data_IF_568069118202
#
_entry.id   IF_568069118202
#
_cell.length_a   1.000
_cell.length_b   1.000
_cell.length_c   1.000
_cell.angle_alpha   90.00
_cell.angle_beta   90.00
_cell.angle_gamma   90.00
#
_symmetry.space_group_name_H-M   'P 1'
#
loop_
_entity.id
_entity.type
_entity.pdbx_description
1 polymer ?
#
# COMPACT_ATOMS: atom_id res chain seq x y z
N UNK A 1 5.10 -8.97 -27.46
CA UNK A 1 5.46 -7.52 -27.01
C UNK A 1 5.72 -6.50 -28.09
N UNK A 2 5.49 -5.43 -27.99
CA UNK A 2 6.16 -4.16 -28.76
C UNK A 2 6.77 -3.39 -28.21
N UNK A 3 8.39 -3.21 -29.22
CA UNK A 3 8.85 -2.59 -28.47
C UNK A 3 9.34 -1.11 -29.04
N UNK A 4 9.50 -0.06 -28.49
CA UNK A 4 9.57 1.23 -29.14
C UNK A 4 11.05 1.53 -29.91
N UNK A 5 11.88 0.83 -29.84
CA UNK A 5 12.58 0.41 -30.59
C UNK A 5 14.16 1.74 -30.14
N UNK A 6 13.44 2.10 -29.10
CA UNK A 6 14.94 3.45 -28.51
C UNK A 6 15.88 2.63 -27.54
N UNK A 7 16.89 2.85 -27.77
CA UNK A 7 17.95 2.69 -26.85
C UNK A 7 18.19 3.78 -25.96
N UNK A 8 17.22 3.68 -24.77
CA UNK A 8 17.15 3.88 -23.85
C UNK A 8 16.43 3.34 -22.57
N UNK A 9 17.14 3.33 -21.43
CA UNK A 9 16.51 2.57 -20.09
C UNK A 9 15.23 2.72 -19.91
N UNK A 10 14.84 4.41 -20.17
CA UNK A 10 12.99 3.97 -19.74
C UNK A 10 12.18 3.04 -21.06
N UNK A 11 12.63 3.65 -22.13
CA UNK A 11 12.04 3.11 -23.07
C UNK A 11 12.24 1.12 -22.77
N UNK A 12 13.08 0.89 -22.70
CA UNK A 12 13.49 -0.46 -22.20
C UNK A 12 12.26 -1.17 -21.39
N UNK A 13 12.03 -0.43 -20.06
CA UNK A 13 11.97 -0.42 -19.15
C UNK A 13 10.34 -0.62 -19.10
N UNK A 14 9.49 0.19 -19.90
CA UNK A 14 8.04 0.43 -20.85
C UNK A 14 7.95 -0.57 -21.72
N UNK A 15 8.81 -1.70 -22.43
CA UNK A 15 8.60 -2.81 -23.14
C UNK A 15 8.25 -3.50 -22.50
N UNK A 16 8.52 -3.54 -20.77
CA UNK A 16 8.18 -4.47 -19.85
C UNK A 16 7.42 -4.38 -18.88
N UNK A 17 7.01 -3.65 -18.59
CA UNK A 17 6.17 -3.01 -17.53
C UNK A 17 5.06 -2.13 -18.00
N UNK A 18 5.20 -1.18 -19.24
CA UNK A 18 4.41 -0.48 -19.23
C UNK A 18 2.63 -1.00 -20.18
N UNK A 19 2.65 -1.80 -19.98
CA UNK A 19 1.41 -2.38 -20.49
C UNK A 19 0.26 -2.22 -19.16
N UNK A 20 -0.87 -1.71 -19.94
CA UNK A 20 -2.03 -1.77 -18.70
C UNK A 20 -1.90 -3.26 -17.86
N UNK A 21 -1.48 -3.08 -16.41
CA UNK A 21 -2.05 -3.85 -15.94
C UNK A 21 -0.76 -4.45 -14.91
N UNK A 22 0.01 -4.28 -15.62
CA UNK A 22 1.90 -4.94 -15.28
C UNK A 22 2.25 -4.45 -13.99
N UNK A 23 2.27 -3.09 -13.67
CA UNK A 23 2.68 -2.09 -12.52
C UNK A 23 1.61 -2.63 -11.47
N UNK A 24 0.77 -3.05 -11.79
CA UNK A 24 -0.70 -3.13 -10.63
C UNK A 24 -0.47 -4.83 -10.39
N UNK A 25 -0.08 -5.80 -11.05
CA UNK A 25 0.43 -6.87 -11.11
C UNK A 25 1.92 -6.90 -9.59
N UNK A 26 2.72 -5.93 -10.42
CA UNK A 26 3.82 -6.22 -9.60
C UNK A 26 3.95 -5.26 -8.24
N UNK A 27 2.79 -4.14 -7.91
CA UNK A 27 2.23 -4.06 -6.89
C UNK A 27 1.19 -5.45 -5.98
N UNK A 28 0.84 -6.07 -6.16
CA UNK A 28 0.13 -6.85 -5.63
C UNK A 28 1.35 -8.30 -5.15
N UNK A 29 1.92 -8.27 -5.99
CA UNK A 29 3.25 -9.21 -5.37
C UNK A 29 4.42 -8.29 -4.53
N UNK A 30 4.19 -7.23 -4.62
CA UNK A 30 5.28 -6.39 -3.64
C UNK A 30 4.63 -6.49 -1.89
N UNK A 31 3.02 -6.66 -2.07
CA UNK A 31 2.39 -6.31 -1.26
C UNK A 31 2.29 -7.76 -0.21
N UNK A 32 2.65 -8.82 -1.03
CA UNK A 32 2.13 -10.46 -0.62
C UNK A 32 3.56 -11.11 -1.07
N UNK A 33 3.99 -11.87 -0.18
CA UNK A 33 5.36 -12.85 -0.49
C UNK A 33 4.82 -13.90 -0.95
N UNK A 34 4.40 -13.85 -2.28
CA UNK A 34 3.45 -14.75 -2.91
C UNK A 34 2.18 -15.04 -3.14
N UNK A 35 1.25 -14.80 -4.35
CA UNK A 35 -0.29 -14.94 -4.58
C UNK A 35 -0.20 -16.07 -5.39
N UNK A 36 -1.64 -16.57 -4.77
CA UNK A 36 -2.38 -17.63 -5.97
C UNK A 36 -2.67 -16.17 -7.18
N UNK A 37 -3.09 -17.28 -8.00
CA UNK A 37 -3.63 -16.76 -9.26
C UNK A 37 -5.12 -15.86 -8.66
N UNK A 38 -5.66 -16.77 -7.86
CA UNK A 38 -7.35 -15.87 -7.34
C UNK A 38 -6.86 -15.23 -6.70
N UNK A 39 -5.79 -14.44 -5.86
CA UNK A 39 -5.60 -14.05 -4.91
C UNK A 39 -5.15 -12.60 -5.86
N UNK A 40 -4.70 -12.68 -7.08
CA UNK A 40 -4.14 -11.66 -7.63
C UNK A 40 -5.55 -11.05 -8.58
N UNK A 41 -6.40 -12.40 -8.73
CA UNK A 41 -7.65 -11.41 -9.91
C UNK A 41 -8.40 -10.85 -8.26
N UNK A 42 -8.50 -11.15 -7.26
CA UNK A 42 -9.23 -10.42 -6.15
C UNK A 42 -8.59 -9.51 -5.94
N UNK A 43 -7.36 -8.82 -6.39
CA UNK A 43 -6.87 -7.90 -6.27
C UNK A 43 -6.71 -7.00 -7.19
N UNK A 44 -7.30 -7.18 -8.19
CA UNK A 44 -7.24 -6.31 -9.47
C UNK A 44 -8.28 -6.44 -9.59
N UNK A 45 -8.91 -6.28 -9.54
CA UNK A 45 -10.95 -5.51 -9.41
C UNK A 45 -10.98 -4.65 -11.45
N UNK A 46 -11.73 -5.64 -12.15
CA UNK A 46 -11.64 -5.14 -13.61
C UNK A 46 -10.66 -6.15 -14.89
N UNK A 47 -9.60 -6.39 -13.96
CA UNK A 47 -8.81 -7.56 -14.65
C UNK A 47 -10.13 -8.85 -15.30
N UNK A 48 -9.89 -9.00 -16.63
CA UNK A 48 -10.18 -10.27 -17.11
C UNK A 48 -9.11 -11.63 -16.77
N UNK A 49 -9.76 -12.61 -16.64
CA UNK A 49 -8.57 -14.33 -16.63
C UNK A 49 -7.73 -14.35 -17.90
N UNK A 50 -8.64 -13.98 -19.04
CA UNK A 50 -7.37 -14.13 -19.89
C UNK A 50 -6.06 -13.15 -20.17
N UNK A 51 -6.64 -11.67 -19.72
CA UNK A 51 -5.79 -10.73 -19.56
C UNK A 51 -4.63 -10.95 -18.68
N UNK A 52 -4.96 -11.29 -17.21
CA UNK A 52 -4.15 -11.82 -15.98
C UNK A 52 -3.09 -13.06 -16.48
N UNK A 53 -3.74 -13.70 -17.54
CA UNK A 53 -2.88 -15.03 -17.84
C UNK A 53 -1.17 -14.54 -19.05
N UNK A 54 -2.03 -13.70 -19.80
CA UNK A 54 -1.48 -12.90 -20.83
C UNK A 54 0.19 -11.90 -19.92
N UNK A 55 -0.34 -11.25 -18.99
CA UNK A 55 0.67 -10.31 -18.27
C UNK A 55 1.20 -11.02 -17.54
N UNK A 56 0.91 -12.08 -16.72
CA UNK A 56 1.95 -12.79 -15.91
C UNK A 56 2.87 -14.07 -16.96
N UNK A 57 2.62 -14.23 -18.18
CA UNK A 57 3.35 -15.11 -19.00
C UNK A 57 4.46 -14.05 -19.61
N UNK A 58 3.96 -12.44 -19.65
CA UNK A 58 4.87 -11.77 -20.00
C UNK A 58 5.73 -11.17 -19.21
N UNK A 59 5.36 -10.74 -17.87
CA UNK A 59 6.30 -10.57 -16.66
C UNK A 59 7.06 -11.92 -16.22
N UNK A 60 6.77 -13.20 -16.67
CA UNK A 60 7.86 -14.58 -16.13
C UNK A 60 8.97 -14.66 -17.62
N UNK A 61 8.49 -14.03 -18.75
CA UNK A 61 9.34 -13.99 -20.00
C UNK A 61 10.58 -12.55 -19.67
N UNK A 62 9.87 -11.74 -19.20
CA UNK A 62 10.59 -10.77 -18.68
C UNK A 62 11.65 -10.91 -17.46
N UNK A 63 11.26 -12.31 -16.83
CA UNK A 63 12.04 -12.08 -15.40
C UNK A 63 11.82 -11.39 -14.21
N UNK A 64 10.74 -10.96 -14.22
CA UNK A 64 10.16 -9.97 -13.04
C UNK A 64 9.23 -10.97 -12.27
N UNK A 65 8.62 -11.69 -12.99
CA UNK A 65 7.85 -12.92 -11.97
C UNK A 65 8.32 -14.09 -12.21
N UNK A 66 8.57 -15.02 -10.96
CA UNK A 66 8.82 -16.34 -10.79
C UNK A 66 7.38 -17.37 -10.68
N UNK A 67 7.01 -18.19 -10.98
CA UNK A 67 6.07 -19.21 -10.41
C UNK A 67 6.66 -20.58 -9.72
N UNK A 68 5.98 -20.85 -8.86
CA UNK A 68 6.47 -21.99 -8.06
C UNK A 68 5.48 -22.72 -7.42
N UNK A 69 5.28 -23.99 -7.54
CA UNK A 69 4.64 -24.88 -7.51
C UNK A 69 4.66 -24.99 -5.60
N UNK A 70 3.91 -24.56 -4.83
CA UNK A 70 3.69 -24.99 -3.16
C UNK A 70 3.47 -26.76 -3.10
N UNK A 71 4.52 -26.86 -2.94
CA UNK A 71 4.57 -28.61 -1.68
C UNK A 71 3.73 -28.99 -1.68
N UNK A 72 2.77 -29.92 -1.12
CA UNK A 72 1.67 -30.45 -0.13
C UNK A 72 1.42 -30.36 0.76
N UNK A 73 0.58 -29.72 1.33
CA UNK A 73 -1.23 -29.84 1.18
C UNK A 73 -1.42 -29.11 0.62
N UNK A 74 -0.94 -27.70 0.42
CA UNK A 74 -1.16 -26.43 -0.45
C UNK A 74 -1.35 -26.56 -1.87
N UNK A 75 -1.02 -27.62 -2.59
CA UNK A 75 -0.20 -28.06 -3.79
C UNK A 75 -1.22 -27.02 -4.90
N UNK A 76 -0.57 -25.62 -4.92
CA UNK A 76 -1.11 -24.77 -5.63
C UNK A 76 0.33 -23.95 -6.22
N UNK A 77 0.07 -23.11 -7.37
CA UNK A 77 0.96 -22.08 -8.06
C UNK A 77 0.96 -20.97 -7.50
N UNK A 78 2.21 -20.10 -6.82
CA UNK A 78 2.47 -18.98 -6.75
C UNK A 78 2.97 -18.38 -7.60
N UNK A 79 2.70 -16.94 -7.43
CA UNK A 79 3.42 -16.49 -8.30
C UNK A 79 3.96 -15.37 -7.32
N UNK A 80 5.49 -15.03 -7.58
CA UNK A 80 6.29 -14.42 -6.63
C UNK A 80 7.54 -13.35 -7.78
N UNK A 81 7.73 -12.42 -7.11
CA UNK A 81 9.09 -11.69 -7.78
C UNK A 81 10.25 -11.87 -7.68
N UNK A 82 10.91 -12.10 -8.87
CA UNK A 82 12.40 -12.25 -8.70
C UNK A 82 12.80 -11.31 -7.68
N UNK A 83 14.43 -11.55 -7.91
CA UNK A 83 14.97 -10.44 -7.15
C UNK A 83 14.78 -9.16 -8.06
N UNK A 84 15.01 -9.36 -9.34
CA UNK A 84 14.66 -7.92 -10.21
C UNK A 84 13.25 -7.49 -10.64
N UNK A 85 12.48 -8.17 -9.78
CA UNK A 85 11.10 -7.85 -10.22
C UNK A 85 11.08 -7.10 -8.90
N UNK A 86 11.64 -6.79 -7.19
CA UNK A 86 11.80 -6.36 -6.14
C UNK A 86 12.53 -5.27 -5.97
N UNK A 87 13.48 -5.27 -7.54
CA UNK A 87 13.83 -4.07 -7.86
C UNK A 87 13.29 -2.96 -8.10
N UNK A 88 11.79 -3.31 -8.38
CA UNK A 88 10.84 -2.23 -8.98
C UNK A 88 10.47 -1.52 -8.13
N UNK A 89 10.22 -1.96 -6.64
CA UNK A 89 9.50 -1.67 -5.40
C UNK A 89 10.12 0.40 -4.69
N UNK A 90 11.20 0.87 -5.68
CA UNK A 90 11.53 2.09 -5.70
C UNK A 90 10.61 2.95 -6.34
N UNK A 91 9.95 2.59 -7.60
CA UNK A 91 9.79 2.99 -8.56
C UNK A 91 8.41 2.98 -9.04
N UNK A 92 7.59 1.85 -8.02
CA UNK A 92 6.12 1.73 -7.47
C UNK A 92 5.91 3.08 -6.86
N UNK A 93 6.85 2.83 -5.67
CA UNK A 93 6.41 3.93 -4.69
C UNK A 93 6.94 5.24 -5.01
N UNK A 94 7.63 5.60 -6.44
CA UNK A 94 8.00 6.98 -6.57
C UNK A 94 6.15 7.34 -7.29
N UNK A 95 5.77 6.27 -8.71
CA UNK A 95 4.56 6.50 -9.20
C UNK A 95 3.42 6.61 -8.38
N UNK A 96 3.51 5.82 -7.14
CA UNK A 96 2.39 6.22 -5.95
C UNK A 96 2.18 7.92 -5.33
N UNK A 97 3.53 7.96 -4.86
CA UNK A 97 3.70 9.68 -4.20
C UNK A 97 2.92 10.11 -5.83
N UNK A 98 3.94 10.36 -6.67
CA UNK A 98 3.46 10.67 -7.88
C UNK A 98 1.43 11.20 -8.00
N UNK A 99 1.26 10.04 -7.91
CA UNK A 99 -0.37 9.84 -7.79
C UNK A 99 -1.23 10.50 -7.26
N UNK A 100 -0.51 10.16 -5.99
CA UNK A 100 -1.42 10.62 -4.12
C UNK A 100 -2.45 11.68 -4.83
N UNK A 101 -2.01 12.96 -5.28
CA UNK A 101 -3.32 14.19 -5.28
C UNK A 101 -4.63 13.89 -6.29
N UNK A 102 -3.91 12.41 -6.98
CA UNK A 102 -5.18 12.05 -7.92
C UNK A 102 -6.10 11.38 -6.88
N UNK A 103 -5.74 11.02 -5.83
CA UNK A 103 -6.57 10.26 -5.01
C UNK A 103 -8.04 10.93 -4.34
N UNK A 104 -7.78 12.35 -4.27
CA UNK A 104 -8.57 13.80 -4.07
C UNK A 104 -9.44 13.93 -5.04
N UNK A 105 -9.46 13.50 -5.98
CA UNK A 105 -10.41 13.62 -7.20
C UNK A 105 -11.27 11.89 -7.48
N UNK A 106 -10.89 11.33 -6.59
CA UNK A 106 -11.52 9.44 -7.21
C UNK A 106 -12.70 9.67 -6.69
N UNK A 107 -13.68 8.77 -7.17
CA UNK A 107 -15.19 8.64 -6.37
C UNK A 107 -15.11 7.76 -4.89
N UNK A 108 -16.30 7.70 -4.89
CA UNK A 108 -16.74 6.87 -3.78
C UNK A 108 -17.10 5.28 -4.28
N UNK A 109 -17.12 5.49 -5.94
CA UNK A 109 -17.48 3.75 -6.41
C UNK A 109 -15.84 3.14 -7.09
N UNK A 110 -14.94 3.52 -6.63
CA UNK A 110 -13.78 3.19 -7.09
C UNK A 110 -13.32 2.02 -6.06
N UNK A 111 -13.29 0.88 -6.90
CA UNK A 111 -12.90 -0.57 -5.85
C UNK A 111 -11.84 -0.04 -4.71
N UNK A 112 -11.58 -0.55 -3.80
CA UNK A 112 -11.13 -0.36 -2.78
C UNK A 112 -10.78 -2.26 -2.06
N UNK A 113 -9.30 -2.37 -1.92
CA UNK A 113 -9.01 -3.43 -0.84
C UNK A 113 -7.69 -2.93 0.07
N UNK A 114 -8.53 -3.34 1.10
CA UNK A 114 -7.54 -3.41 2.37
C UNK A 114 -5.68 -3.27 2.60
N UNK A 115 -5.00 -4.11 1.69
CA UNK A 115 -4.08 -4.38 1.55
C UNK A 115 -3.85 -3.72 0.87
N UNK A 116 -3.84 -3.00 0.14
CA UNK A 116 -3.25 -1.64 -0.58
C UNK A 116 -3.06 -0.19 0.14
N UNK A 117 -3.55 -0.10 1.33
CA UNK A 117 -3.43 0.53 2.54
C UNK A 117 -1.64 0.50 2.81
N UNK A 118 -0.85 -0.72 2.55
CA UNK A 118 0.55 -0.70 3.02
C UNK A 118 1.57 0.16 2.24
N UNK A 119 1.05 0.17 0.77
CA UNK A 119 1.98 1.09 0.44
C UNK A 119 1.84 3.15 0.31
N UNK A 120 0.76 3.42 0.71
CA UNK A 120 0.27 4.67 1.34
C UNK A 120 0.87 4.53 2.71
N UNK A 121 0.83 4.11 3.84
CA UNK A 121 1.71 3.78 4.52
C UNK A 121 3.34 4.38 4.55
N UNK A 122 3.64 3.45 4.05
CA UNK A 122 5.29 3.60 3.68
C UNK A 122 5.54 4.65 2.95
N UNK A 123 4.79 4.67 1.95
CA UNK A 123 5.20 6.19 1.54
C UNK A 123 4.89 7.69 2.37
N UNK A 124 3.61 8.07 3.08
CA UNK A 124 3.39 9.29 3.81
C UNK A 124 4.06 8.87 5.74
N UNK A 125 4.69 7.82 5.55
CA UNK A 125 4.66 7.57 7.22
C UNK A 125 6.02 7.04 7.64
N UNK A 126 6.75 7.39 8.71
CA UNK A 126 7.84 7.42 9.28
C UNK A 126 8.07 7.36 10.52
N UNK A 127 8.85 6.08 10.91
CA UNK A 127 8.62 5.77 12.72
C UNK A 127 9.49 7.34 13.33
N UNK A 128 8.95 7.89 14.23
CA UNK A 128 9.34 9.32 14.37
C UNK A 128 10.41 8.96 16.24
N UNK A 129 9.56 7.86 16.41
CA UNK A 129 10.17 7.21 18.09
C UNK A 129 10.85 5.97 17.91
N UNK A 130 12.02 5.64 17.10
CA UNK A 130 12.84 4.57 16.91
C UNK A 130 13.33 4.26 17.60
N UNK A 131 13.92 4.69 18.99
CA UNK A 131 14.31 3.80 20.30
C UNK A 131 12.60 4.30 21.02
N UNK A 132 11.46 4.32 20.42
CA UNK A 132 10.30 4.29 21.46
C UNK A 132 10.01 2.54 21.56
N UNK A 133 8.97 1.91 22.81
CA UNK A 133 8.09 0.55 22.30
C UNK A 133 7.40 0.60 21.34
N UNK A 134 7.68 -0.61 20.70
CA UNK A 134 6.91 -0.84 18.81
C UNK A 134 5.36 -0.67 19.35
N UNK A 135 5.01 -0.27 18.65
CA UNK A 135 3.76 0.21 18.28
C UNK A 135 2.90 -0.50 17.23
N UNK A 136 1.45 -0.77 17.42
CA UNK A 136 0.83 -1.42 16.37
C UNK A 136 -0.46 -0.69 16.48
N UNK A 137 -1.10 -0.19 15.13
CA UNK A 137 -2.46 0.30 15.02
C UNK A 137 -3.43 -0.74 13.92
N UNK A 138 -4.19 -1.08 14.18
CA UNK A 138 -4.52 -1.97 13.46
C UNK A 138 -6.33 -0.96 12.96
N UNK A 139 -5.88 -1.21 11.65
CA UNK A 139 -7.04 -0.66 10.53
C UNK A 139 -8.41 -1.45 10.06
N UNK A 140 -9.15 -1.18 10.53
CA UNK A 140 -10.58 -1.83 9.72
C UNK A 140 -11.81 -0.57 8.75
N UNK A 141 -10.71 -1.19 7.70
CA UNK A 141 -11.13 -1.02 6.59
C UNK A 141 -10.91 -1.35 5.10
N UNK A 142 -12.06 -1.62 4.61
CA UNK A 142 -12.23 -2.32 3.29
C UNK A 142 -12.40 -3.86 3.77
N UNK A 143 -12.04 -4.99 2.91
CA UNK A 143 -12.23 -6.28 3.14
C UNK A 143 -11.63 -7.19 3.87
N UNK A 144 -10.72 -6.63 4.98
CA UNK A 144 -10.20 -7.41 5.74
C UNK A 144 -9.11 -6.37 6.66
N UNK A 145 -9.30 -6.57 8.08
CA UNK A 145 -8.07 -5.87 8.87
C UNK A 145 -6.70 -5.35 8.25
N UNK A 146 -6.29 -4.52 8.18
CA UNK A 146 -4.69 -4.57 7.98
C UNK A 146 -3.70 -3.70 9.53
N UNK A 147 -2.78 -4.44 10.08
CA UNK A 147 -1.82 -3.97 10.83
C UNK A 147 -0.90 -2.92 10.58
N UNK A 148 -0.28 -1.58 11.05
CA UNK A 148 -0.04 -0.88 10.77
C UNK A 148 1.35 -0.95 11.77
N UNK A 149 2.60 -1.41 11.64
CA UNK A 149 3.27 -1.70 13.05
C UNK A 149 4.52 -0.98 12.68
N UNK A 150 5.16 0.08 14.04
CA UNK A 150 6.25 1.02 14.19
C UNK A 150 7.08 -0.20 15.18
N UNK A 151 8.23 -0.27 14.56
CA UNK A 151 9.41 -0.41 15.52
C UNK A 151 10.91 -0.64 14.63
N UNK A 152 11.51 0.22 16.03
CA UNK A 152 13.01 -0.07 15.49
C UNK A 152 13.31 1.11 14.10
N UNK A 153 12.51 1.98 13.89
CA UNK A 153 12.90 3.24 12.80
C UNK A 153 12.26 2.91 11.65
N UNK A 154 11.72 1.75 11.73
CA UNK A 154 10.58 1.33 10.59
C UNK A 154 9.15 1.04 10.40
N UNK A 155 8.66 0.99 9.61
CA UNK A 155 6.98 1.01 9.59
C UNK A 155 7.03 -0.20 8.52
N UNK A 156 5.75 -1.26 8.96
CA UNK A 156 5.38 -2.28 8.40
C UNK A 156 4.19 -2.51 8.31
N UNK A 157 3.20 -2.63 7.01
CA UNK A 157 2.34 -3.26 7.31
C UNK A 157 1.96 -4.92 6.87
N UNK A 158 0.73 -5.00 7.22
CA UNK A 158 0.70 -6.95 7.31
C UNK A 158 -0.97 -6.78 7.53
N UNK A 159 -1.84 -7.66 6.46
CA UNK A 159 -2.98 -8.02 6.29
C UNK A 159 -3.29 -8.61 7.83
N UNK A 160 -4.45 -8.90 8.48
CA UNK A 160 -4.50 -9.67 9.85
C UNK A 160 -5.23 -8.71 10.34
N UNK A 161 -5.50 -9.09 11.94
CA UNK A 161 -5.00 -8.26 13.18
C UNK A 161 -4.33 -8.21 14.06
N UNK A 162 -3.97 -7.71 14.78
CA UNK A 162 -3.04 -7.73 16.46
C UNK A 162 -4.13 -8.21 17.09
N UNK A 163 -3.02 -8.72 18.02
CA UNK A 163 -3.59 -9.40 19.37
C UNK A 163 -3.99 -8.17 20.53
N UNK A 164 -3.06 -7.67 20.52
CA UNK A 164 -3.08 -6.44 21.64
C UNK A 164 -2.79 -5.23 21.32
N UNK A 165 -3.49 -3.95 19.87
CA UNK A 165 -3.54 -2.89 19.14
C UNK A 165 -3.16 -2.05 20.40
N UNK A 166 -2.43 -0.75 20.10
CA UNK A 166 -2.33 0.41 20.76
C UNK A 166 -3.81 1.05 20.30
N UNK A 167 -4.05 0.99 19.18
CA UNK A 167 -5.36 1.59 18.64
C UNK A 167 -6.06 0.75 17.36
N UNK A 168 -7.71 0.76 17.50
CA UNK A 168 -8.17 -0.07 16.30
C UNK A 168 -8.60 1.88 15.37
N UNK A 169 -8.30 1.74 14.43
CA UNK A 169 -9.17 2.74 13.49
C UNK A 169 -10.29 2.10 12.14
N UNK A 170 -11.68 2.08 12.61
CA UNK A 170 -12.51 1.90 11.85
C UNK A 170 -13.38 2.86 11.51
N UNK A 171 -13.35 2.67 9.56
CA UNK A 171 -14.40 3.41 9.07
C UNK A 171 -14.16 3.59 7.76
N UNK A 172 -14.17 4.27 6.55
CA UNK A 172 -14.20 4.63 4.96
C UNK A 172 -12.45 5.01 4.98
N UNK A 173 -11.74 4.21 3.69
CA UNK A 173 -11.01 4.73 3.73
C UNK A 173 -9.83 5.68 3.55
N UNK A 174 -10.70 6.74 2.78
CA UNK A 174 -10.61 7.74 2.96
C UNK A 174 -10.61 8.63 3.93
N UNK A 175 -11.00 8.66 5.19
CA UNK A 175 -11.29 8.84 6.26
C UNK A 175 -10.41 9.00 6.95
N UNK A 176 -10.37 7.44 6.95
CA UNK A 176 -8.55 6.47 7.70
C UNK A 176 -7.46 7.05 7.56
N UNK A 177 -7.69 7.63 5.99
CA UNK A 177 -6.35 8.03 5.75
C UNK A 177 -6.22 9.55 6.03
N UNK A 178 -6.73 10.33 6.15
CA UNK A 178 -7.25 11.73 6.15
C UNK A 178 -6.45 11.97 8.23
N UNK A 179 -6.84 10.99 8.74
CA UNK A 179 -6.79 11.15 10.06
C UNK A 179 -5.08 10.34 10.41
N UNK A 180 -4.76 9.10 9.78
CA UNK A 180 -3.31 9.17 9.71
C UNK A 180 -2.45 10.11 9.23
N UNK A 181 -2.84 10.55 8.17
CA UNK A 181 -1.81 11.97 7.46
C UNK A 181 -2.24 13.07 8.26
N UNK A 182 -2.62 13.12 9.10
CA UNK A 182 -2.80 14.67 10.21
C UNK A 182 -3.76 15.15 9.81
N UNK A 183 -4.45 15.27 8.62
CA UNK A 183 -5.57 16.09 7.63
C UNK A 183 -6.65 16.30 8.24
N UNK A 184 -7.28 15.42 9.43
CA UNK A 184 -8.39 15.26 10.23
C UNK A 184 -7.96 15.35 11.19
N UNK A 185 -8.33 15.54 12.52
CA UNK A 185 -8.23 15.17 13.68
C UNK A 185 -8.92 13.97 14.11
N UNK A 186 -8.58 13.30 15.28
CA UNK A 186 -9.69 12.53 15.75
C UNK A 186 -11.47 12.97 16.14
N UNK A 187 -11.35 13.89 16.63
CA UNK A 187 -12.42 14.25 17.22
C UNK A 187 -13.12 14.40 15.96
N UNK A 188 -13.04 15.12 14.46
CA UNK A 188 -13.68 15.71 13.75
C UNK A 188 -13.82 14.21 12.89
N UNK A 189 -13.08 12.95 12.96
CA UNK A 189 -13.34 12.21 12.07
C UNK A 189 -14.38 11.15 12.88
N UNK A 190 -14.46 11.28 14.38
CA UNK A 190 -16.06 10.63 15.18
C UNK A 190 -17.06 11.35 14.60
N UNK A 191 -17.04 12.81 14.62
CA UNK A 191 -17.73 13.63 14.34
C UNK A 191 -18.69 13.08 12.94
N UNK A 192 -17.88 13.30 11.97
CA UNK A 192 -17.98 13.05 10.81
C UNK A 192 -18.73 11.65 9.98
N UNK A 193 -18.86 10.58 10.99
CA UNK A 193 -19.52 9.57 11.00
C UNK A 193 -18.73 8.31 10.30
N UNK A 194 -18.30 7.44 11.49
CA UNK A 194 -17.80 5.67 10.98
C UNK A 194 -16.34 5.39 11.51
N UNK A 195 -15.76 6.57 11.91
CA UNK A 195 -14.76 6.62 12.23
C UNK A 195 -14.30 6.12 13.76
N UNK A 196 -14.54 4.67 14.22
CA UNK A 196 -14.47 4.45 15.69
C UNK A 196 -13.22 3.93 16.16
N UNK A 197 -12.91 4.29 17.09
CA UNK A 197 -11.18 3.68 17.86
C UNK A 197 -11.29 3.44 19.21
N UNK A 198 -10.57 3.03 20.11
CA UNK A 198 -10.15 3.38 20.80
C UNK A 198 -8.61 3.45 21.21
N UNK A 199 -7.97 4.57 21.68
CA UNK A 199 -6.62 4.66 22.29
C UNK A 199 -6.95 4.39 23.05
N UNK A 200 -5.72 3.15 23.76
CA UNK A 200 -4.99 2.63 24.86
C UNK A 200 -4.79 3.66 25.67
N UNK A 201 -5.33 4.03 26.86
CA UNK A 201 -4.51 4.51 27.88
C UNK A 201 -5.18 6.23 27.57
N UNK A 202 -4.86 6.76 29.11
CA UNK A 202 -5.58 8.77 29.06
C UNK A 202 -3.73 9.01 28.81
N UNK A 203 -3.21 8.74 27.82
CA UNK A 203 -2.03 9.54 27.59
C UNK A 203 -2.34 10.24 26.50
N UNK A 204 -1.61 11.36 26.05
CA UNK A 204 -1.92 12.38 24.84
C UNK A 204 -2.05 11.66 23.68
N UNK A 205 -2.77 11.89 22.58
CA UNK A 205 -2.67 11.09 21.14
C UNK A 205 -1.26 10.66 21.00
N UNK A 206 -1.09 9.92 20.02
CA UNK A 206 0.18 8.92 19.59
C UNK A 206 0.75 10.42 18.89
N UNK A 207 1.78 10.70 18.79
CA UNK A 207 2.14 12.14 18.12
C UNK A 207 1.69 11.82 16.74
N UNK A 208 1.05 12.63 16.11
CA UNK A 208 0.50 12.14 14.41
C UNK A 208 1.94 11.95 13.86
N UNK A 209 1.16 10.84 12.83
CA UNK A 209 2.53 10.21 12.45
C UNK A 209 2.86 11.23 11.12
N UNK A 210 3.81 12.13 11.50
CA UNK A 210 4.18 13.07 10.33
C UNK A 210 4.83 12.71 8.83
N UNK A 211 4.04 13.15 7.63
CA UNK A 211 4.85 13.56 7.03
C UNK A 211 6.17 13.22 6.75
N UNK A 212 6.92 12.75 5.70
CA UNK A 212 7.87 12.57 5.81
C UNK A 212 8.56 14.23 5.12
N UNK A 213 9.26 14.72 5.79
CA UNK A 213 9.38 16.37 4.47
C UNK A 213 9.83 16.33 3.69
N UNK A 214 8.75 16.48 2.00
CA UNK A 214 8.77 16.17 1.10
C UNK A 214 7.97 16.78 0.00
N UNK A 215 6.61 16.51 0.43
CA UNK A 215 5.02 16.50 -0.27
C UNK A 215 4.50 18.28 -0.30
N UNK A 216 5.58 18.98 -0.18
CA UNK A 216 4.52 20.26 0.26
C UNK A 216 5.32 21.10 -0.86
N UNK A 217 5.75 21.40 -2.07
CA UNK A 217 5.69 22.54 -2.67
C UNK A 217 4.28 23.09 -2.82
N UNK A 218 3.80 24.23 -1.87
CA UNK A 218 2.66 25.02 -1.91
C UNK A 218 1.92 25.18 -1.31
N UNK A 219 2.20 25.25 0.50
CA UNK A 219 0.95 25.31 1.42
C UNK A 219 2.09 25.72 2.52
N UNK A 220 2.10 27.18 2.91
CA UNK A 220 2.41 27.23 4.27
C UNK A 220 1.69 26.86 5.44
N UNK A 221 2.34 25.98 5.95
CA UNK A 221 2.02 25.84 7.39
C UNK A 221 1.87 26.78 8.50
N UNK A 222 0.80 26.89 9.37
CA UNK A 222 0.96 28.20 10.09
C UNK A 222 1.99 27.61 10.97
N UNK A 223 2.51 28.77 11.92
CA UNK A 223 2.97 28.43 12.81
C UNK A 223 2.61 27.42 14.29
N UNK A 224 3.24 27.07 14.98
CA UNK A 224 2.49 26.21 16.34
C UNK A 224 2.74 27.31 17.37
N UNK A 225 1.82 27.76 18.13
CA UNK A 225 1.40 28.74 18.67
C UNK A 225 2.26 27.89 20.40
N UNK A 226 2.98 28.38 20.92
CA UNK A 226 3.32 28.69 22.17
C UNK A 226 2.06 28.38 23.29
#
# INVERSE_FOLDING_TARGET
MRSYGQHCGLAKTLDVIGDRWSLLIVRELLLRDGCRYTDLLHGLPGISTNLLVDRLRDLERAGVVARDEAPPPVATTLYRLTARGKELRPAVLALGRWGAPLLAKGSDDEAFRSHWMALPVEIVFADHAPKGPPMAIELRTGDEPVVIEAADGAIHTRPGTAEDPDGVLTGPPRLVMAVLAGKLTWEDARARAGVRGRPRGAGPPPPPLRCARGLTQGSRCPPARA
#
